data_IF_654688838612
#
_entry.id   IF_654688838612
#
_cell.length_a   1.000
_cell.length_b   1.000
_cell.length_c   1.000
_cell.angle_alpha   90.00
_cell.angle_beta   90.00
_cell.angle_gamma   90.00
#
_symmetry.space_group_name_H-M   'P 1'
#
loop_
_entity.id
_entity.type
_entity.pdbx_description
1 polymer ?
#
# COMPACT_ATOMS: atom_id res chain seq x y z
N UNK A 1 18.79 15.74 18.09
CA UNK A 1 18.15 15.00 17.27
C UNK A 1 18.68 15.97 15.54
N UNK A 2 19.23 15.41 15.25
CA UNK A 2 19.70 15.76 13.46
C UNK A 2 18.74 15.76 12.97
N UNK A 3 18.07 17.02 13.03
CA UNK A 3 16.84 16.97 11.55
C UNK A 3 17.54 16.84 10.30
N UNK A 4 17.13 15.57 9.53
CA UNK A 4 17.87 15.40 8.44
C UNK A 4 17.61 16.46 7.26
N UNK A 5 18.06 16.41 6.35
CA UNK A 5 17.45 18.10 5.31
C UNK A 5 16.73 17.51 3.74
N UNK A 6 15.86 16.37 4.31
CA UNK A 6 15.03 15.76 3.46
C UNK A 6 13.62 16.09 3.89
N UNK A 7 13.54 16.48 5.26
CA UNK A 7 12.29 17.12 5.87
C UNK A 7 11.76 18.15 5.99
N UNK A 8 11.64 18.64 4.24
CA UNK A 8 11.09 19.86 3.72
C UNK A 8 9.55 19.95 3.68
N UNK A 9 9.45 21.04 5.04
CA UNK A 9 8.02 21.64 4.93
C UNK A 9 7.70 23.00 5.10
N UNK A 10 6.65 23.14 4.03
CA UNK A 10 6.23 24.75 3.59
C UNK A 10 4.74 24.41 3.66
N UNK A 11 4.92 25.96 4.59
CA UNK A 11 3.00 25.89 4.68
C UNK A 11 2.87 28.12 4.35
N UNK A 12 2.00 28.24 3.40
CA UNK A 12 1.63 29.48 3.48
C UNK A 12 0.03 29.71 4.15
N UNK A 13 -0.16 30.98 4.96
CA UNK A 13 -1.32 31.09 5.29
C UNK A 13 -1.95 32.05 4.80
N UNK A 14 -2.94 32.54 3.86
CA UNK A 14 -3.34 33.87 3.51
C UNK A 14 -4.75 34.03 4.59
N UNK A 15 -4.93 35.05 4.79
CA UNK A 15 -6.45 35.65 5.45
C UNK A 15 -6.55 37.17 5.03
N UNK A 16 -8.09 37.19 4.36
CA UNK A 16 -8.44 38.79 4.38
C UNK A 16 -9.78 38.91 5.01
N UNK A 17 -9.95 39.94 5.07
CA UNK A 17 -11.73 40.87 5.76
C UNK A 17 -11.99 41.85 5.41
N UNK A 18 -12.92 42.08 4.70
CA UNK A 18 -13.65 43.01 4.89
C UNK A 18 -14.96 42.90 4.90
N UNK A 19 -15.87 44.10 5.19
CA UNK A 19 -17.02 44.99 5.43
C UNK A 19 -17.73 44.34 3.57
N UNK A 20 -18.33 43.88 3.47
CA UNK A 20 -19.40 43.35 2.10
C UNK A 20 -20.79 43.76 2.54
N UNK A 21 -21.97 44.40 1.72
CA UNK A 21 -23.22 44.30 2.29
C UNK A 21 -23.57 44.33 3.64
N UNK A 22 -23.06 45.36 4.36
CA UNK A 22 -23.07 45.34 5.75
C UNK A 22 -23.01 44.19 6.73
N UNK A 23 -22.15 43.10 6.22
CA UNK A 23 -21.55 41.76 7.25
C UNK A 23 -20.13 42.02 6.49
N UNK A 24 -19.39 41.27 7.90
CA UNK A 24 -18.48 40.85 7.67
C UNK A 24 -17.93 39.49 7.22
N UNK A 25 -17.18 39.64 5.94
CA UNK A 25 -16.47 38.70 5.16
C UNK A 25 -14.91 38.30 5.45
N UNK A 26 -14.69 36.99 5.69
CA UNK A 26 -13.24 36.43 5.46
C UNK A 26 -12.99 35.19 5.08
N UNK A 27 -12.18 35.44 3.73
CA UNK A 27 -11.71 34.68 2.87
C UNK A 27 -10.20 34.12 3.25
N UNK A 28 -9.93 32.79 3.07
CA UNK A 28 -8.34 31.97 3.86
C UNK A 28 -8.13 31.49 2.50
N UNK A 29 -6.80 31.25 2.72
CA UNK A 29 -6.46 30.06 1.54
C UNK A 29 -5.12 29.37 2.64
N UNK A 30 -4.75 28.19 2.71
CA UNK A 30 -4.04 27.12 3.16
C UNK A 30 -3.22 26.66 1.63
N UNK A 31 -1.67 26.28 1.70
CA UNK A 31 -1.02 25.72 1.16
C UNK A 31 0.20 24.99 2.13
N UNK A 32 0.00 23.55 2.19
CA UNK A 32 0.94 22.54 2.80
C UNK A 32 1.88 22.12 1.54
N UNK A 33 2.91 22.13 1.69
CA UNK A 33 3.61 20.85 1.16
C UNK A 33 4.65 20.35 2.22
N UNK A 34 4.72 18.98 1.76
CA UNK A 34 5.52 18.12 3.01
C UNK A 34 6.05 16.90 2.61
N UNK A 35 7.68 16.85 2.15
CA UNK A 35 8.25 15.87 2.33
C UNK A 35 8.37 14.66 2.78
N UNK A 36 8.51 13.26 2.34
CA UNK A 36 8.23 12.55 2.85
C UNK A 36 9.75 11.84 3.80
N UNK A 37 9.57 11.35 4.67
CA UNK A 37 10.76 11.02 5.43
C UNK A 37 11.02 9.42 5.35
N UNK A 38 12.17 9.05 5.30
CA UNK A 38 12.10 7.17 5.38
C UNK A 38 12.45 6.42 6.83
N UNK A 39 11.89 4.97 6.86
CA UNK A 39 12.67 5.06 8.37
C UNK A 39 14.39 5.07 8.43
N UNK A 40 14.81 5.40 7.39
CA UNK A 40 16.69 5.64 7.56
C UNK A 40 16.92 6.84 8.14
N UNK A 41 16.14 7.59 7.94
CA UNK A 41 16.23 9.14 8.43
C UNK A 41 16.87 9.03 10.07
N UNK A 42 16.13 8.36 10.77
CA UNK A 42 16.47 8.21 12.19
C UNK A 42 17.44 7.17 12.53
N UNK A 43 17.71 7.77 13.48
CA UNK A 43 18.83 6.86 14.08
C UNK A 43 18.17 5.52 15.03
N UNK A 44 16.97 5.74 15.39
CA UNK A 44 16.53 4.94 16.56
C UNK A 44 15.38 4.04 15.30
N UNK A 45 15.04 3.78 14.15
CA UNK A 45 14.43 3.28 13.35
C UNK A 45 15.09 2.94 12.01
N UNK A 46 16.15 3.37 12.10
CA UNK A 46 17.79 2.75 11.03
C UNK A 46 17.72 1.68 11.49
N UNK A 47 17.60 0.96 12.85
CA UNK A 47 18.51 -0.07 13.64
C UNK A 47 18.15 -1.52 13.02
N UNK A 48 19.11 -2.48 12.49
CA UNK A 48 18.61 -3.87 11.89
C UNK A 48 17.55 -4.46 12.96
N UNK A 49 18.02 -4.49 13.64
CA UNK A 49 17.34 -5.15 15.64
C UNK A 49 16.24 -5.59 15.53
N UNK A 50 15.37 -4.25 14.77
CA UNK A 50 13.98 -4.39 14.79
C UNK A 50 13.33 -5.41 13.74
N UNK A 51 13.35 -6.92 14.14
CA UNK A 51 13.19 -7.95 13.69
C UNK A 51 11.57 -8.35 13.71
N UNK A 52 10.60 -8.62 12.72
CA UNK A 52 9.38 -9.41 12.71
C UNK A 52 9.07 -10.40 11.78
N UNK A 53 8.17 -11.05 12.33
CA UNK A 53 8.26 -12.45 11.16
C UNK A 53 8.16 -11.88 9.89
N UNK A 54 8.41 -10.86 9.17
CA UNK A 54 8.60 -10.34 8.31
C UNK A 54 9.89 -10.13 7.52
N UNK A 55 10.51 -9.89 8.59
CA UNK A 55 12.04 -9.91 7.94
C UNK A 55 12.57 -11.00 7.68
N UNK A 56 12.52 -12.66 7.58
CA UNK A 56 12.39 -13.50 6.91
C UNK A 56 12.54 -13.58 5.66
N UNK A 57 11.46 -12.44 5.00
CA UNK A 57 11.32 -12.53 3.38
C UNK A 57 11.87 -11.60 2.88
N UNK A 58 13.06 -12.15 2.48
CA UNK A 58 14.15 -11.60 2.00
C UNK A 58 13.85 -10.79 0.27
N UNK A 59 14.32 -9.65 0.14
CA UNK A 59 14.52 -8.95 -1.48
C UNK A 59 15.08 -9.56 -2.20
N UNK A 60 14.68 -9.87 -3.31
CA UNK A 60 15.16 -9.98 -4.44
C UNK A 60 16.44 -11.66 -4.56
N UNK A 61 16.44 -12.16 -3.35
CA UNK A 61 17.15 -13.29 -3.18
C UNK A 61 16.36 -14.43 -2.17
N UNK A 62 15.62 -15.35 -3.07
CA UNK A 62 14.58 -16.12 -1.74
C UNK A 62 15.28 -16.67 -1.18
N UNK A 63 15.26 -17.14 -0.15
CA UNK A 63 14.86 -18.59 0.74
C UNK A 63 14.55 -19.17 0.10
N UNK A 64 15.20 -21.18 0.29
CA UNK A 64 14.31 -21.72 -0.52
C UNK A 64 14.05 -23.12 0.86
N UNK A 65 13.23 -23.62 0.74
CA UNK A 65 12.84 -24.69 1.63
C UNK A 65 12.46 -26.21 1.11
N UNK A 66 12.23 -27.31 1.96
CA UNK A 66 11.89 -28.36 1.34
C UNK A 66 10.52 -28.41 1.85
N UNK A 67 9.48 -28.40 1.38
CA UNK A 67 7.71 -29.15 2.03
C UNK A 67 7.31 -27.76 2.70
N UNK A 68 5.92 -27.45 2.63
CA UNK A 68 4.72 -26.58 2.89
C UNK A 68 4.69 -26.33 4.37
N UNK A 69 5.78 -26.89 4.99
CA UNK A 69 6.07 -26.40 6.63
C UNK A 69 7.34 -25.63 6.68
N UNK A 70 7.74 -24.73 7.15
CA UNK A 70 8.93 -23.99 7.41
C UNK A 70 9.53 -24.30 9.17
N UNK A 71 9.64 -25.53 9.14
CA UNK A 71 9.82 -26.07 9.76
C UNK A 71 11.41 -27.45 9.80
N UNK A 72 12.52 -26.00 9.89
CA UNK A 72 14.01 -26.96 10.52
C UNK A 72 14.75 -27.18 8.74
N UNK A 73 14.62 -26.68 8.04
CA UNK A 73 15.51 -26.94 6.33
C UNK A 73 15.51 -25.71 5.33
N UNK A 74 15.47 -24.50 5.94
CA UNK A 74 15.03 -23.06 5.06
C UNK A 74 16.99 -22.85 4.89
N UNK A 75 17.46 -22.42 3.59
CA UNK A 75 18.44 -21.64 3.37
C UNK A 75 18.52 -20.87 2.24
N UNK A 76 19.60 -20.02 2.75
CA UNK A 76 20.13 -18.97 1.90
C UNK A 76 20.24 -19.40 0.27
N UNK A 77 19.98 -18.69 -0.84
CA UNK A 77 20.47 -18.74 -2.07
C UNK A 77 21.59 -18.18 -1.93
N UNK A 78 22.57 -18.34 -2.98
CA UNK A 78 23.34 -17.76 -3.08
C UNK A 78 23.39 -16.07 -3.80
N UNK A 79 24.06 -15.00 -3.28
CA UNK A 79 23.91 -14.13 -3.32
C UNK A 79 22.65 -13.02 -2.91
N UNK A 80 22.88 -13.49 -1.28
CA UNK A 80 22.25 -13.15 -0.54
C UNK A 80 22.88 -11.32 -0.16
N UNK A 81 22.12 -10.19 -0.14
CA UNK A 81 22.66 -8.76 -0.23
C UNK A 81 22.68 -8.59 1.11
N UNK A 82 22.32 -8.92 2.10
CA UNK A 82 21.94 -8.71 3.38
C UNK A 82 22.92 -9.56 4.19
N UNK A 83 23.46 -9.17 5.19
CA UNK A 83 24.25 -10.41 6.30
C UNK A 83 22.89 -11.80 6.62
N UNK A 84 23.58 -12.87 6.55
CA UNK A 84 23.07 -14.31 7.10
C UNK A 84 22.36 -13.78 8.24
N UNK A 85 21.23 -13.99 8.12
CA UNK A 85 20.79 -14.25 9.79
C UNK A 85 20.04 -15.64 10.37
N UNK A 86 20.65 -16.23 11.76
CA UNK A 86 20.61 -17.26 12.24
C UNK A 86 19.23 -17.26 12.40
N UNK A 87 18.04 -18.39 12.30
CA UNK A 87 16.55 -18.53 12.35
C UNK A 87 17.04 -19.11 14.28
N UNK A 88 15.70 -19.06 15.10
CA UNK A 88 16.03 -19.57 16.05
C UNK A 88 16.04 -21.49 16.02
N UNK A 89 15.73 -21.83 14.67
CA UNK A 89 16.20 -23.61 14.57
C UNK A 89 17.35 -23.66 13.82
N UNK A 90 18.47 -22.45 14.21
CA UNK A 90 19.99 -22.83 13.38
C UNK A 90 20.37 -22.45 12.37
N UNK A 91 19.51 -22.34 11.25
CA UNK A 91 19.69 -21.82 9.81
C UNK A 91 20.04 -20.62 9.47
N UNK A 92 20.65 -20.59 8.65
CA UNK A 92 21.43 -19.59 7.54
C UNK A 92 21.01 -19.16 6.94
N UNK A 93 19.53 -18.07 7.08
CA UNK A 93 19.32 -17.35 5.89
C UNK A 93 18.94 -15.80 5.87
N UNK A 94 18.92 -15.61 4.10
CA UNK A 94 18.61 -14.44 3.89
C UNK A 94 17.65 -13.60 4.73
N UNK A 95 18.43 -12.02 5.33
CA UNK A 95 16.67 -11.42 5.56
C UNK A 95 16.38 -10.39 5.06
N UNK A 96 15.60 -9.39 5.37
CA UNK A 96 15.12 -8.27 4.75
C UNK A 96 14.48 -7.24 6.38
N UNK A 97 15.00 -6.02 6.00
CA UNK A 97 14.81 -4.78 7.19
C UNK A 97 13.45 -3.84 6.52
N UNK A 98 12.53 -3.89 6.96
CA UNK A 98 11.33 -3.41 6.75
C UNK A 98 11.42 -1.80 6.48
N UNK A 99 12.16 -1.27 7.41
CA UNK A 99 13.11 0.37 7.72
C UNK A 99 13.90 0.53 6.77
N UNK A 100 14.15 -0.11 5.30
CA UNK A 100 14.92 -0.47 4.26
C UNK A 100 14.18 0.34 3.65
N UNK A 101 13.21 0.54 3.23
CA UNK A 101 12.16 0.97 2.42
C UNK A 101 10.46 1.47 2.86
N UNK A 102 10.32 1.53 4.07
CA UNK A 102 9.40 2.04 4.96
C UNK A 102 9.66 3.41 5.07
N UNK A 103 8.68 4.34 4.95
CA UNK A 103 8.51 5.39 5.70
C UNK A 103 7.78 5.94 6.78
N UNK A 104 8.47 6.24 7.29
CA UNK A 104 7.61 7.23 8.75
C UNK A 104 6.55 7.86 8.91
N UNK A 105 6.67 8.77 7.57
CA UNK A 105 6.17 9.66 7.05
C UNK A 105 6.00 9.97 5.55
N UNK A 106 4.67 9.43 4.72
CA UNK A 106 4.35 10.30 3.66
C UNK A 106 4.44 11.65 2.97
N UNK A 107 4.67 11.77 2.16
CA UNK A 107 4.49 12.90 0.62
C UNK A 107 3.65 13.41 1.07
N UNK A 108 2.66 14.88 0.92
CA UNK A 108 1.81 15.36 1.26
C UNK A 108 1.63 16.76 0.64
N UNK A 109 1.14 16.75 -0.11
CA UNK A 109 0.41 18.27 -0.96
C UNK A 109 -1.25 18.33 -0.36
N UNK A 110 -1.30 19.13 0.30
CA UNK A 110 -2.28 20.14 0.50
C UNK A 110 -3.09 21.37 0.08
N UNK A 111 -3.94 21.72 -0.27
CA UNK A 111 -4.33 23.39 -0.38
C UNK A 111 -6.02 23.20 0.13
N UNK A 112 -6.04 23.99 0.44
CA UNK A 112 -7.79 24.41 1.27
C UNK A 112 -7.96 25.96 1.09
N UNK A 113 -9.26 26.15 0.48
CA UNK A 113 -9.91 27.74 0.76
C UNK A 113 -11.28 27.29 1.38
N UNK A 114 -12.01 29.02 1.96
CA UNK A 114 -12.85 28.93 2.52
C UNK A 114 -13.08 30.93 2.53
N UNK A 115 -14.30 30.86 2.49
CA UNK A 115 -15.33 32.03 3.07
C UNK A 115 -16.25 31.36 3.89
N UNK A 116 -15.87 32.80 5.20
CA UNK A 116 -16.99 33.36 6.56
C UNK A 116 -17.49 34.29 6.22
N UNK A 117 -18.92 34.11 5.94
CA UNK A 117 -19.99 35.61 5.80
C UNK A 117 -20.84 35.84 7.08
N UNK A 118 -20.78 36.86 7.94
CA UNK A 118 -21.56 37.07 8.79
C UNK A 118 -22.26 38.31 8.93
N UNK A 119 -23.19 38.33 8.88
CA UNK A 119 -24.35 39.36 8.81
C UNK A 119 -25.12 39.78 10.20
N UNK A 120 -25.34 40.72 11.11
CA UNK A 120 -26.49 40.81 11.64
C UNK A 120 -27.47 41.47 10.83
N UNK A 121 -28.59 41.54 11.77
CA UNK A 121 -30.39 42.00 10.92
C UNK A 121 -31.44 42.09 12.08
N UNK A 122 -30.59 43.28 12.98
CA UNK A 122 -31.32 43.24 14.20
C UNK A 122 -31.21 42.42 15.70
N UNK A 123 -32.37 41.77 15.62
CA UNK A 123 -31.97 40.19 16.41
C UNK A 123 -31.39 39.30 16.01
N UNK A 124 -30.92 39.18 14.75
CA UNK A 124 -31.46 38.08 13.59
C UNK A 124 -29.69 38.03 13.36
N UNK A 125 -29.01 36.97 13.71
CA UNK A 125 -27.59 37.25 13.37
C UNK A 125 -27.90 35.65 11.72
N UNK A 126 -26.98 36.23 10.83
CA UNK A 126 -26.58 35.25 9.83
C UNK A 126 -25.31 34.70 9.49
N UNK A 127 -24.80 33.70 10.14
CA UNK A 127 -23.48 33.04 9.56
C UNK A 127 -23.49 31.47 8.63
N UNK A 128 -22.59 31.80 7.35
CA UNK A 128 -22.46 31.31 6.33
C UNK A 128 -21.23 30.82 5.96
N UNK A 129 -20.66 29.55 6.21
CA UNK A 129 -19.53 29.42 6.01
C UNK A 129 -18.90 28.20 4.67
N UNK A 130 -17.87 28.70 3.73
CA UNK A 130 -18.04 27.11 2.75
C UNK A 130 -16.53 27.18 2.67
N UNK A 131 -16.20 25.71 2.90
CA UNK A 131 -14.99 25.30 2.59
C UNK A 131 -14.46 23.99 2.19
N UNK A 132 -13.58 24.54 0.62
CA UNK A 132 -12.90 23.04 0.14
C UNK A 132 -11.81 23.17 0.48
N UNK A 133 -11.12 21.90 0.55
CA UNK A 133 -9.91 20.76 0.32
C UNK A 133 -9.73 19.99 -0.22
N UNK A 134 -8.57 20.07 -1.11
CA UNK A 134 -7.97 18.80 -1.47
C UNK A 134 -6.57 18.44 -1.27
N UNK A 135 -6.30 16.96 -0.68
CA UNK A 135 -4.95 16.54 0.25
C UNK A 135 -4.90 15.69 -1.00
N UNK A 136 -3.49 15.58 -1.32
CA UNK A 136 -2.50 14.40 -2.09
C UNK A 136 -1.80 14.10 -0.95
N UNK A 137 -1.45 12.75 -0.72
CA UNK A 137 -0.66 11.76 -0.29
C UNK A 137 -0.07 10.75 -1.41
N UNK A 138 1.45 10.59 -0.99
CA UNK A 138 2.01 9.72 -1.61
C UNK A 138 2.77 8.48 -0.72
N UNK A 139 2.45 7.36 -0.05
CA UNK A 139 2.88 6.57 0.65
C UNK A 139 3.69 5.11 0.07
N UNK A 140 4.93 5.29 0.49
CA UNK A 140 6.32 3.88 0.09
C UNK A 140 6.31 3.33 1.11
N UNK A 141 5.89 1.67 1.22
CA UNK A 141 6.08 0.63 1.83
C UNK A 141 6.81 -0.33 1.50
N UNK A 142 7.59 -1.34 2.49
CA UNK A 142 7.92 -2.05 2.01
C UNK A 142 7.46 -3.58 0.79
N UNK A 143 8.16 -3.55 -0.08
CA UNK A 143 7.53 -4.55 -0.99
C UNK A 143 6.75 -5.91 -0.46
N UNK A 144 5.84 -5.68 -1.38
CA UNK A 144 5.06 -7.04 -1.31
C UNK A 144 5.51 -8.23 -1.10
N UNK A 145 5.03 -9.32 0.14
CA UNK A 145 5.60 -10.57 0.29
C UNK A 145 4.89 -11.45 -0.79
N UNK A 146 5.94 -12.91 -1.32
CA UNK A 146 5.41 -13.52 -2.30
C UNK A 146 4.69 -14.45 -1.23
N UNK A 147 3.34 -14.63 -1.22
CA UNK A 147 2.49 -15.27 -0.67
C UNK A 147 2.20 -16.46 -1.29
N UNK A 148 1.94 -17.25 -0.52
CA UNK A 148 1.15 -18.53 -1.04
C UNK A 148 -0.46 -18.31 -1.57
N UNK A 149 -0.77 -19.21 -2.39
CA UNK A 149 -2.10 -18.98 -2.89
C UNK A 149 -3.68 -19.73 -1.80
N UNK A 150 -2.79 -20.70 -1.51
CA UNK A 150 -3.53 -21.29 0.08
C UNK A 150 -2.85 -21.26 1.33
N UNK A 151 -3.14 -22.11 2.17
CA UNK A 151 -2.58 -22.67 3.76
C UNK A 151 -1.64 -23.49 3.40
N UNK A 152 -1.52 -24.07 2.20
CA UNK A 152 -1.40 -25.40 2.34
C UNK A 152 -0.16 -25.45 1.32
N UNK A 153 -0.18 -24.25 0.22
CA UNK A 153 1.11 -24.44 -1.10
C UNK A 153 1.56 -23.11 -1.52
N UNK A 154 3.25 -23.19 -0.59
CA UNK A 154 4.03 -22.59 -0.96
C UNK A 154 4.54 -21.88 -2.61
N UNK A 155 5.12 -20.65 -2.64
CA UNK A 155 5.17 -20.48 -4.73
C UNK A 155 6.59 -21.79 -4.94
N UNK A 156 5.91 -22.83 -5.50
CA UNK A 156 7.06 -23.63 -6.07
C UNK A 156 7.36 -23.31 -7.21
N UNK A 157 9.04 -23.37 -7.70
CA UNK A 157 9.76 -23.56 -8.94
C UNK A 157 10.36 -25.14 -8.65
N UNK A 158 10.57 -25.20 -10.40
CA UNK A 158 11.07 -25.86 -10.58
C UNK A 158 12.67 -26.27 -10.35
N UNK A 159 13.37 -27.55 -9.69
CA UNK A 159 14.42 -27.45 -9.36
C UNK A 159 15.52 -27.19 -10.74
N UNK A 160 14.89 -27.05 -12.15
CA UNK A 160 15.97 -26.38 -13.01
C UNK A 160 15.96 -24.90 -13.03
N UNK A 161 15.37 -24.28 -12.32
CA UNK A 161 15.30 -23.24 -11.41
C UNK A 161 17.46 -22.38 -10.73
N UNK A 162 17.42 -23.86 -9.94
CA UNK A 162 18.51 -23.71 -10.00
C UNK A 162 19.83 -23.64 -10.60
N UNK A 163 19.71 -24.44 -11.98
CA UNK A 163 20.75 -24.25 -12.70
C UNK A 163 21.46 -23.51 -13.17
N UNK A 164 21.27 -22.04 -12.88
CA UNK A 164 22.17 -21.16 -12.89
C UNK A 164 23.39 -20.90 -11.82
N UNK A 165 23.10 -21.33 -10.54
CA UNK A 165 24.01 -21.52 -9.92
C UNK A 165 25.35 -22.60 -10.22
N UNK A 166 24.88 -23.48 -10.97
CA UNK A 166 25.66 -24.51 -11.47
C UNK A 166 25.85 -25.88 -10.52
N UNK A 167 26.03 -26.89 -11.59
CA UNK A 167 25.52 -28.02 -11.16
C UNK A 167 26.29 -28.48 -9.64
N UNK A 168 27.37 -27.65 -9.23
CA UNK A 168 27.72 -28.30 -7.96
C UNK A 168 26.65 -27.31 -6.29
N UNK A 169 26.65 -26.21 -7.00
CA UNK A 169 25.89 -25.75 -5.72
C UNK A 169 24.59 -25.83 -6.14
N UNK A 170 24.22 -26.52 -7.03
CA UNK A 170 22.83 -26.53 -7.14
C UNK A 170 22.78 -28.28 -6.52
N UNK A 171 23.66 -29.13 -6.49
CA UNK A 171 23.36 -30.38 -6.14
C UNK A 171 24.06 -29.81 -4.18
N UNK A 172 24.43 -29.35 -3.85
CA UNK A 172 24.80 -29.32 -2.54
C UNK A 172 23.53 -28.63 -2.00
N UNK A 173 22.63 -27.48 -2.70
CA UNK A 173 21.23 -27.08 -2.38
C UNK A 173 20.68 -28.11 -2.17
N UNK A 174 20.30 -29.30 -3.01
CA UNK A 174 19.29 -30.12 -2.91
C UNK A 174 19.36 -30.89 -1.70
N UNK A 175 20.91 -31.41 -1.91
CA UNK A 175 21.57 -32.33 -0.72
C UNK A 175 21.12 -31.77 0.42
N UNK A 176 20.81 -30.53 1.11
CA UNK A 176 20.98 -30.16 1.99
C UNK A 176 19.53 -29.88 2.56
N UNK A 177 18.43 -29.64 1.63
CA UNK A 177 17.23 -29.86 1.59
C UNK A 177 16.46 -31.14 1.68
N UNK A 178 17.18 -32.40 1.90
CA UNK A 178 16.49 -33.40 1.72
C UNK A 178 15.58 -33.81 0.57
N UNK A 179 15.44 -33.30 -0.40
CA UNK A 179 14.53 -33.77 -1.19
C UNK A 179 14.99 -35.02 -1.96
N UNK A 180 14.11 -35.30 -1.53
CA UNK A 180 13.58 -37.19 -1.80
C UNK A 180 13.20 -37.23 -3.24
N UNK A 181 13.50 -37.25 -4.53
CA UNK A 181 12.87 -37.56 -5.87
C UNK A 181 11.93 -38.40 -5.63
N UNK A 182 11.49 -39.51 -4.67
CA UNK A 182 10.65 -40.07 -5.01
C UNK A 182 9.16 -39.48 -3.87
N UNK A 183 9.04 -38.52 -3.08
CA UNK A 183 7.80 -38.05 -2.25
C UNK A 183 7.40 -37.77 -3.20
N UNK A 184 5.99 -37.89 -2.92
CA UNK A 184 4.66 -37.97 -3.47
C UNK A 184 3.96 -37.48 -2.50
N UNK A 185 3.64 -36.49 -2.78
CA UNK A 185 2.66 -35.61 -2.00
C UNK A 185 1.46 -35.58 -2.51
N UNK A 186 0.22 -36.30 -2.36
CA UNK A 186 -1.24 -36.35 -2.69
C UNK A 186 -0.59 -36.96 -3.84
N UNK A 187 -0.30 -37.48 -4.29
CA UNK A 187 -0.62 -38.41 -6.09
C UNK A 187 0.33 -37.29 -7.04
N UNK A 188 0.92 -36.17 -6.75
CA UNK A 188 1.72 -35.49 -7.70
C UNK A 188 3.12 -35.73 -7.20
N UNK A 189 4.03 -36.01 -8.33
CA UNK A 189 5.17 -35.83 -8.54
C UNK A 189 5.38 -34.53 -8.48
N UNK A 190 5.61 -33.63 -7.06
CA UNK A 190 6.40 -32.39 -7.14
C UNK A 190 7.67 -32.38 -7.43
N UNK A 191 8.09 -32.46 -8.32
CA UNK A 191 9.78 -32.36 -8.40
C UNK A 191 9.46 -30.35 -8.42
N UNK A 192 9.71 -29.65 -7.18
CA UNK A 192 10.01 -28.42 -6.82
C UNK A 192 10.57 -28.32 -5.22
N UNK A 193 11.27 -26.96 -5.62
CA UNK A 193 11.16 -26.66 -3.75
C UNK A 193 10.29 -25.27 -3.54
N UNK A 194 9.79 -25.13 -2.66
CA UNK A 194 9.36 -24.04 -2.29
C UNK A 194 10.47 -22.43 -1.96
N UNK A 195 10.00 -21.58 -2.26
CA UNK A 195 10.62 -20.59 -1.52
C UNK A 195 9.60 -19.49 -0.99
N UNK A 196 10.79 -18.36 -0.38
CA UNK A 196 10.20 -17.08 0.48
C UNK A 196 10.58 -15.86 -0.01
N UNK A 197 10.24 -15.13 -0.36
CA UNK A 197 10.99 -13.70 -1.31
C UNK A 197 9.83 -12.61 -0.84
N UNK A 198 10.21 -11.53 -1.21
CA UNK A 198 9.29 -10.17 -1.42
C UNK A 198 9.83 -9.79 -3.21
N UNK A 199 8.99 -9.25 -3.87
CA UNK A 199 9.21 -8.55 -4.96
C UNK A 199 10.27 -7.60 -4.70
N UNK A 200 11.08 -7.38 -5.84
CA UNK A 200 12.19 -6.01 -5.96
C UNK A 200 11.47 -4.49 -5.58
N UNK A 201 10.32 -4.33 -6.06
CA UNK A 201 10.27 -2.98 -5.93
C UNK A 201 8.81 -2.49 -4.63
N UNK A 202 9.55 -1.71 -3.93
CA UNK A 202 8.38 -0.72 -2.92
C UNK A 202 6.82 -1.02 -3.60
N UNK A 203 5.81 -0.98 -2.49
CA UNK A 203 4.90 -0.56 -3.15
C UNK A 203 4.28 1.09 -2.68
N UNK A 204 3.94 1.26 -3.99
CA UNK A 204 3.69 2.83 -3.80
C UNK A 204 2.19 2.90 -4.14
N UNK A 205 1.84 3.60 -2.97
CA UNK A 205 -0.03 4.05 -3.03
C UNK A 205 0.39 5.75 -2.96
N UNK A 206 -0.95 6.18 -3.93
CA UNK A 206 -1.58 7.54 -4.26
C UNK A 206 -2.50 7.86 -3.57
N UNK A 207 -2.98 8.71 -2.56
CA UNK A 207 -4.21 8.65 -2.20
C UNK A 207 -4.72 10.39 -2.49
N UNK A 208 -6.07 10.64 -3.09
CA UNK A 208 -6.30 11.89 -3.20
C UNK A 208 -7.60 12.06 -2.61
N UNK A 209 -8.02 13.38 -2.19
CA UNK A 209 -9.05 13.46 -1.44
C UNK A 209 -9.46 15.15 -1.28
N UNK A 210 -10.74 15.10 -2.04
CA UNK A 210 -11.38 16.61 -2.14
C UNK A 210 -12.36 16.38 -1.12
N UNK A 211 -12.74 17.51 -0.38
CA UNK A 211 -13.63 17.68 0.64
C UNK A 211 -14.08 19.15 0.15
N UNK A 212 -15.82 19.05 0.24
CA UNK A 212 -16.42 20.43 0.15
C UNK A 212 -17.54 20.45 1.45
N UNK A 213 -17.49 21.45 1.91
CA UNK A 213 -18.27 21.86 3.30
C UNK A 213 -19.10 23.09 2.62
N UNK A 214 -20.14 23.41 2.84
CA UNK A 214 -21.02 24.68 2.91
C UNK A 214 -21.92 24.64 4.34
N UNK A 215 -21.79 25.12 5.34
CA UNK A 215 -23.07 25.70 6.66
C UNK A 215 -23.65 26.71 6.27
N UNK A 216 -24.96 26.77 6.86
CA UNK A 216 -25.93 28.45 6.48
C UNK A 216 -26.80 28.32 7.78
N UNK A 217 -26.08 29.37 8.96
CA UNK A 217 -26.78 29.35 10.14
C UNK A 217 -27.68 30.97 10.26
N UNK A 218 -28.79 30.75 10.66
CA UNK A 218 -29.32 31.54 11.32
C UNK A 218 -29.34 31.60 12.89
N UNK A 219 -29.55 32.55 13.68
CA UNK A 219 -29.62 32.83 15.13
C UNK A 219 -30.66 34.06 15.41
N UNK A 220 -31.20 34.19 16.58
CA UNK A 220 -31.65 35.20 17.02
C UNK A 220 -32.14 34.64 18.02
N UNK A 221 -33.39 35.20 18.69
CA UNK A 221 -34.18 35.62 19.81
C UNK A 221 -35.35 35.69 19.85
N UNK A 222 -36.36 35.11 20.68
CA UNK A 222 -38.24 35.44 20.29
C UNK A 222 -38.36 35.50 22.26
N UNK A 223 -38.47 36.74 22.53
CA UNK A 223 -38.87 37.17 23.70
C UNK A 223 -37.66 36.30 24.45
N UNK A 224 -37.74 35.80 25.77
CA UNK A 224 -36.57 34.79 26.13
C UNK A 224 -35.99 33.84 25.48
N UNK A 225 -36.44 33.61 24.54
CA UNK A 225 -35.79 32.58 23.97
C UNK A 225 -35.19 32.27 22.90
N UNK A 226 -33.79 32.40 23.36
CA UNK A 226 -32.59 31.94 21.95
C UNK A 226 -33.01 30.91 20.81
N UNK A 227 -33.00 31.17 19.44
CA UNK A 227 -33.09 29.69 18.86
C UNK A 227 -31.92 29.85 17.58
N UNK A 228 -31.50 29.14 17.08
CA UNK A 228 -30.82 29.04 15.74
C UNK A 228 -31.15 27.51 14.94
N UNK A 229 -31.26 27.88 14.06
CA UNK A 229 -31.37 26.84 13.11
C UNK A 229 -29.98 26.61 11.88
N UNK A 230 -29.72 25.70 11.34
CA UNK A 230 -28.51 25.69 10.21
C UNK A 230 -29.03 24.65 9.08
N UNK A 231 -28.74 24.91 8.13
CA UNK A 231 -28.57 24.24 7.17
C UNK A 231 -26.84 23.57 6.66
N UNK A 232 -26.68 22.22 6.35
CA UNK A 232 -25.26 21.46 6.26
C UNK A 232 -25.06 21.23 4.71
N UNK A 233 -24.85 20.92 4.17
CA UNK A 233 -23.94 20.20 2.42
C UNK A 233 -22.76 19.82 2.93
N UNK A 234 -22.28 19.02 2.71
CA UNK A 234 -21.04 18.33 2.69
C UNK A 234 -20.39 17.13 1.61
N UNK A 235 -19.37 17.16 1.02
CA UNK A 235 -19.18 16.16 0.16
C UNK A 235 -17.72 15.80 0.02
N UNK A 236 -17.36 14.56 0.48
CA UNK A 236 -15.96 14.02 0.11
C UNK A 236 -15.77 13.03 -0.52
N UNK A 237 -14.76 12.99 -1.74
CA UNK A 237 -14.00 11.97 -2.50
C UNK A 237 -13.17 11.62 -2.47
N UNK A 238 -12.73 10.62 -2.06
CA UNK A 238 -11.60 9.90 -2.30
C UNK A 238 -10.95 9.09 -3.20
N UNK A 239 -9.57 8.98 -3.94
CA UNK A 239 -9.40 8.42 -4.83
C UNK A 239 -8.18 7.50 -3.97
N UNK A 240 -7.91 6.38 -4.37
CA UNK A 240 -6.52 5.50 -3.71
C UNK A 240 -6.09 5.03 -5.10
N UNK A 241 -4.72 4.94 -5.57
CA UNK A 241 -4.35 4.40 -6.60
C UNK A 241 -2.97 3.52 -6.21
N UNK A 242 -3.21 2.11 -6.22
CA UNK A 242 -1.49 1.79 -6.21
C UNK A 242 -0.58 2.17 -7.68
N UNK A 243 0.11 2.53 -7.73
CA UNK A 243 0.94 3.27 -8.90
C UNK A 243 2.06 2.31 -8.89
N UNK A 244 2.51 1.23 -7.74
CA UNK A 244 3.87 0.75 -8.13
C UNK A 244 3.84 -0.89 -7.11
N UNK A 245 4.82 -2.06 -7.29
CA UNK A 245 5.23 -2.91 -6.11
C UNK A 245 3.52 -4.12 -5.98
N UNK A 246 2.43 -3.99 -6.56
CA UNK A 246 1.53 -4.50 -5.93
C UNK A 246 1.36 -5.47 -7.54
N UNK A 247 1.15 -6.76 -7.17
CA UNK A 247 0.90 -7.82 -8.09
C UNK A 247 -0.03 -8.58 -7.76
N UNK A 248 -0.74 -9.39 -8.95
CA UNK A 248 -1.66 -9.93 -9.00
C UNK A 248 -1.27 -11.40 -9.22
N UNK A 249 -1.20 -11.98 -7.90
CA UNK A 249 -0.55 -13.82 -7.22
C UNK A 249 -0.84 -14.99 -8.62
N UNK A 250 -2.52 -14.65 -9.06
CA UNK A 250 -2.40 -15.99 -9.70
C UNK A 250 -1.52 -15.60 -11.18
N UNK A 251 -1.18 -14.58 -11.61
CA UNK A 251 -0.67 -14.09 -12.66
C UNK A 251 1.37 -14.37 -12.35
N UNK A 252 0.98 -13.63 -11.17
CA UNK A 252 2.78 -14.60 -10.67
C UNK A 252 2.77 -15.97 -10.70
N UNK A 253 2.09 -16.25 -9.97
CA UNK A 253 1.87 -18.29 -9.58
C UNK A 253 2.11 -18.97 -11.36
N UNK A 254 0.94 -18.43 -12.20
CA UNK A 254 1.37 -18.57 -13.67
C UNK A 254 2.43 -18.47 -14.32
N UNK A 255 3.26 -17.48 -13.84
CA UNK A 255 4.33 -17.35 -14.61
C UNK A 255 5.57 -17.66 -14.32
N UNK A 256 5.49 -18.38 -12.88
CA UNK A 256 6.19 -19.38 -12.25
C UNK A 256 6.17 -20.90 -13.07
N UNK A 257 5.42 -20.90 -13.65
CA UNK A 257 4.68 -22.45 -14.16
C UNK A 257 5.25 -22.08 -15.48
N UNK A 258 5.35 -21.05 -15.86
CA UNK A 258 5.30 -20.72 -17.40
C UNK A 258 4.05 -20.89 -18.37
N UNK A 259 2.91 -20.72 -17.16
CA UNK A 259 1.51 -20.58 -18.12
C UNK A 259 1.25 -19.15 -18.27
N UNK A 260 1.99 -18.10 -18.12
CA UNK A 260 1.79 -16.59 -18.30
C UNK A 260 1.61 -16.56 -19.73
N UNK A 261 0.80 -16.02 -20.21
CA UNK A 261 0.83 -15.72 -21.64
C UNK A 261 1.12 -14.04 -21.82
N UNK A 262 2.06 -14.28 -23.49
CA UNK A 262 2.61 -12.21 -23.86
C UNK A 262 1.31 -11.51 -23.98
N UNK A 263 0.50 -11.66 -23.93
CA UNK A 263 -0.70 -10.77 -23.20
C UNK A 263 -1.17 -10.51 -22.15
N UNK A 264 -0.50 -11.34 -20.79
CA UNK A 264 -0.82 -10.91 -19.54
C UNK A 264 -2.18 -11.99 -19.54
N UNK A 265 -2.70 -12.81 -19.63
CA UNK A 265 -3.70 -13.57 -19.69
C UNK A 265 -2.86 -15.09 -19.28
N UNK A 266 -3.86 -15.64 -18.08
CA UNK A 266 -3.62 -16.69 -18.19
C UNK A 266 -4.16 -18.25 -18.98
N UNK A 267 -2.81 -18.87 -19.74
CA UNK A 267 -2.93 -20.13 -20.45
C UNK A 267 -4.22 -20.67 -20.11
N UNK A 268 -4.62 -21.72 -20.85
CA UNK A 268 -5.76 -22.16 -20.59
C UNK A 268 -5.51 -23.54 -20.81
N UNK A 269 -5.49 -24.68 -19.99
CA UNK A 269 -5.51 -26.28 -20.58
C UNK A 269 -6.63 -26.77 -21.71
N UNK A 270 -5.64 -27.62 -22.28
CA UNK A 270 -6.81 -27.80 -23.51
C UNK A 270 -6.41 -29.55 -23.17
N UNK A 271 -7.54 -30.17 -22.61
CA UNK A 271 -7.66 -31.59 -22.29
C UNK A 271 -7.47 -32.34 -24.26
N UNK A 272 -7.96 -31.94 -24.54
CA UNK A 272 -8.22 -32.90 -26.73
C UNK A 272 -6.66 -33.38 -26.87
N UNK A 273 -5.55 -32.22 -26.64
CA UNK A 273 -3.96 -32.45 -26.96
C UNK A 273 -3.46 -32.37 -25.83
N UNK A 274 -3.59 -32.51 -24.33
CA UNK A 274 -3.11 -31.98 -23.25
C UNK A 274 -1.60 -31.16 -23.27
N UNK A 275 -2.02 -29.73 -24.16
CA UNK A 275 -1.52 -28.55 -23.88
C UNK A 275 -2.17 -27.40 -22.96
N UNK A 276 -1.25 -26.92 -22.88
CA UNK A 276 -1.79 -25.28 -22.90
C UNK A 276 -1.84 -23.80 -23.69
N UNK A 277 -2.52 -23.24 -23.79
CA UNK A 277 -3.09 -22.32 -25.17
C UNK A 277 -3.35 -21.41 -24.39
N UNK A 278 -2.68 -20.23 -25.02
CA UNK A 278 -2.84 -19.09 -24.81
C UNK A 278 -3.89 -18.26 -25.88
N UNK A 279 -5.00 -17.27 -25.38
CA UNK A 279 -6.21 -16.89 -25.88
C UNK A 279 -5.70 -15.33 -26.63
N UNK A 280 -5.12 -15.18 -27.80
CA UNK A 280 -4.29 -13.70 -28.40
C UNK A 280 -3.21 -13.66 -27.97
N UNK A 281 -2.59 -14.63 -27.58
CA UNK A 281 -0.58 -14.89 -26.97
C UNK A 281 -0.11 -16.49 -27.35
N UNK A 282 1.83 -16.33 -27.47
CA UNK A 282 2.28 -17.48 -26.70
C UNK A 282 2.35 -17.66 -25.26
N UNK A 283 2.68 -18.45 -24.70
CA UNK A 283 2.83 -18.80 -23.68
C UNK A 283 4.02 -18.19 -23.41
N UNK A 284 4.69 -17.54 -22.54
CA UNK A 284 5.79 -17.04 -21.94
C UNK A 284 6.55 -18.08 -21.35
N UNK A 285 7.98 -17.42 -21.27
CA UNK A 285 8.69 -18.25 -20.39
C UNK A 285 8.92 -18.41 -19.17
N UNK A 286 8.82 -19.64 -18.05
CA UNK A 286 9.25 -19.64 -16.70
C UNK A 286 9.50 -18.46 -16.48
N UNK A 287 9.46 -17.56 -15.06
CA UNK A 287 10.10 -16.80 -14.10
C UNK A 287 10.86 -17.50 -13.55
N UNK A 288 12.33 -17.28 -13.33
CA UNK A 288 13.33 -17.95 -12.16
C UNK A 288 13.51 -16.69 -11.49
N UNK A 289 12.60 -16.94 -10.24
CA UNK A 289 13.01 -15.91 -9.26
C UNK A 289 14.31 -15.80 -8.38
N UNK A 290 15.41 -16.41 -8.89
CA UNK A 290 16.74 -16.73 -8.54
C UNK A 290 17.52 -15.86 -9.47
N UNK A 291 16.89 -15.59 -11.05
CA UNK A 291 17.37 -14.42 -11.69
C UNK A 291 17.07 -13.31 -11.34
N UNK A 292 17.96 -12.39 -10.83
CA UNK A 292 18.14 -10.76 -11.00
C UNK A 292 18.83 -10.40 -11.91
N UNK A 293 17.76 -8.77 -11.77
CA UNK A 293 17.87 -8.35 -13.22
C UNK A 293 17.92 -8.94 -14.56
N UNK A 294 17.25 -10.00 -14.93
CA UNK A 294 16.97 -10.42 -16.28
C UNK A 294 15.90 -10.10 -16.67
N UNK A 295 15.92 -9.04 -17.88
CA UNK A 295 15.33 -8.62 -18.86
C UNK A 295 13.69 -9.67 -19.10
N UNK A 296 13.46 -10.78 -19.12
CA UNK A 296 12.81 -11.90 -20.03
C UNK A 296 12.07 -11.86 -18.38
N UNK A 297 12.33 -12.04 -17.16
CA UNK A 297 12.01 -11.69 -15.67
C UNK A 297 10.90 -10.87 -15.14
N UNK A 298 11.97 -9.50 -15.65
CA UNK A 298 11.12 -7.97 -15.69
C UNK A 298 9.70 -8.16 -16.83
N UNK A 299 9.77 -8.48 -17.60
CA UNK A 299 8.91 -8.55 -18.22
C UNK A 299 7.37 -9.62 -18.35
N UNK A 300 7.42 -10.36 -17.28
CA UNK A 300 6.89 -11.10 -17.04
C UNK A 300 6.31 -11.16 -16.16
N UNK A 301 7.08 -10.40 -14.59
CA UNK A 301 6.95 -9.46 -13.64
C UNK A 301 6.03 -7.93 -14.29
N UNK A 302 6.09 -7.72 -15.02
CA UNK A 302 5.30 -6.45 -15.70
C UNK A 302 3.94 -6.51 -16.09
N UNK A 303 3.94 -7.84 -17.01
CA UNK A 303 2.77 -8.54 -16.89
C UNK A 303 1.53 -9.15 -16.13
N UNK A 304 2.40 -9.21 -14.63
CA UNK A 304 1.56 -9.92 -13.62
C UNK A 304 1.50 -8.60 -12.85
N UNK A 305 2.04 -7.28 -12.74
CA UNK A 305 1.73 -5.91 -11.56
C UNK A 305 0.31 -5.73 -12.46
N UNK A 306 0.20 -5.02 -10.96
CA UNK A 306 -1.62 -4.38 -10.89
C UNK A 306 -0.89 -2.88 -10.49
N UNK A 307 -2.17 -1.94 -11.21
CA UNK A 307 -2.80 -1.03 -10.08
C UNK A 307 -3.90 -0.74 -9.43
N UNK A 308 -4.45 -1.43 -8.58
CA UNK A 308 -5.76 -1.40 -7.78
C UNK A 308 -5.99 -0.26 -7.77
N UNK A 309 -7.83 0.10 -8.42
CA UNK A 309 -7.85 1.48 -7.22
C UNK A 309 -8.90 1.73 -6.76
N UNK A 310 -9.21 2.48 -5.60
CA UNK A 310 -10.19 2.54 -4.78
C UNK A 310 -10.86 3.58 -5.11
N UNK A 311 -12.05 3.71 -4.78
CA UNK A 311 -12.79 5.24 -5.30
C UNK A 311 -14.04 5.16 -4.07
N UNK A 312 -13.76 6.38 -2.98
CA UNK A 312 -15.23 6.58 -2.18
C UNK A 312 -15.74 8.13 -2.58
N UNK A 313 -17.11 8.25 -2.51
CA UNK A 313 -17.60 9.15 -1.94
C UNK A 313 -18.66 9.01 -1.26
N UNK A 314 -18.49 10.08 -0.27
CA UNK A 314 -19.33 10.65 0.65
C UNK A 314 -20.05 11.75 0.08
N UNK A 315 -21.62 11.73 0.98
CA UNK A 315 -22.08 13.42 0.64
C UNK A 315 -22.92 13.69 2.13
N UNK A 316 -23.62 14.24 2.71
CA UNK A 316 -23.91 14.33 4.06
C UNK A 316 -24.97 16.01 3.65
N UNK A 317 -25.99 15.82 3.86
CA UNK A 317 -27.10 17.29 4.00
C UNK A 317 -27.59 17.00 5.40
N UNK A 318 -27.50 18.09 5.81
CA UNK A 318 -28.11 18.16 7.44
C UNK A 318 -29.19 19.29 7.51
N UNK A 319 -30.00 19.61 8.28
CA UNK A 319 -30.80 20.76 8.90
C UNK A 319 -30.83 20.30 10.64
N UNK A 320 -30.47 21.46 11.32
CA UNK A 320 -30.60 21.17 12.63
C UNK A 320 -31.56 22.52 12.85
N UNK A 321 -32.20 22.53 13.76
CA UNK A 321 -32.89 23.50 14.80
C UNK A 321 -32.63 23.35 16.02
N UNK A 322 -32.38 24.31 17.21
CA UNK A 322 -32.28 24.75 18.63
C UNK A 322 -32.75 25.65 19.24
N UNK A 323 -33.33 25.50 20.39
CA UNK A 323 -34.18 26.50 21.12
C UNK A 323 -33.45 25.92 22.79
N UNK A 324 -33.60 27.36 23.12
CA UNK A 324 -32.53 27.73 24.48
C UNK A 324 -33.94 28.47 25.43
N UNK A 325 -33.79 28.75 26.54
CA UNK A 325 -34.78 29.56 27.44
C UNK A 325 -35.26 29.04 28.92
N UNK A 326 -35.33 29.66 29.77
CA UNK A 326 -35.60 29.09 30.81
C UNK A 326 -37.60 28.70 30.64
N UNK A 327 -37.82 27.50 31.31
CA UNK A 327 -39.15 26.95 30.92
C UNK A 327 -39.50 26.97 32.69
N UNK A 328 -39.33 27.84 33.34
CA UNK A 328 -39.88 27.88 34.74
C UNK A 328 -38.84 28.56 35.84
N UNK A 329 -39.17 29.84 36.84
CA UNK A 329 -38.74 29.94 37.60
C UNK A 329 -39.44 29.22 39.30
N UNK A 330 -38.79 28.37 39.88
CA UNK A 330 -39.07 27.58 40.61
C UNK A 330 -38.98 28.89 42.20
N UNK A 331 -40.01 29.06 42.57
CA UNK A 331 -39.90 30.41 43.38
C UNK A 331 -39.95 29.24 45.11
#
# INVERSE_FOLDING_TARGET
STASSDEGKYNLNLVFGQQVAGGQLTVFADYLDRNAFSAQDREFTRSPLLQSSYSYLPKNTPNIYYNSVRSGNELATPGCATELVTTEFGEAICAYYPNEDDQLNSDLTSYSTGAVFQKDFGDISWNTDVFFSNTKSVALSSPAPINQLDDSEGPYVDETALDIFGPDIRNELLDQLYIDPFDTVAGRELYGFAFDARFGTPRTVEVETDALRLVSALSGSIGAWGWESAVMYSESKSDQLATQGVYNRYKYHAALAGELCSNGTIASYKADNDSLSCSGGSLGAMYNPFLQNDSSNEALLALAQEMPSRKGKSTVVGWDARFNGDLMEFN
#
